data_IF_650709390879
#
_entry.id   IF_650709390879
#
_cell.length_a   1.000
_cell.length_b   1.000
_cell.length_c   1.000
_cell.angle_alpha   90.00
_cell.angle_beta   90.00
_cell.angle_gamma   90.00
#
_symmetry.space_group_name_H-M   'P 1'
#
loop_
_entity.id
_entity.type
_entity.pdbx_description
1 polymer ?
#
# COMPACT_ATOMS: atom_id res chain seq x y z
N UNK A 1 1.27 76.94 52.88
CA UNK A 1 2.64 76.65 52.96
C UNK A 1 2.91 75.49 51.58
N UNK A 2 3.52 75.77 50.52
CA UNK A 2 3.72 75.82 49.27
C UNK A 2 5.29 74.34 49.26
N UNK A 3 4.92 73.53 49.48
CA UNK A 3 6.24 72.34 49.04
C UNK A 3 6.57 72.35 47.88
N UNK A 4 7.94 73.76 47.79
CA UNK A 4 8.45 72.77 46.55
C UNK A 4 9.29 71.49 46.27
N UNK A 5 8.73 70.76 45.52
CA UNK A 5 9.49 70.13 45.12
C UNK A 5 10.49 69.78 43.77
N UNK A 6 11.74 69.52 44.42
CA UNK A 6 12.50 69.98 43.73
C UNK A 6 12.35 68.59 43.00
N UNK A 7 12.82 68.68 41.49
CA UNK A 7 12.99 67.77 40.42
C UNK A 7 14.14 67.10 40.52
N UNK A 8 14.37 66.16 41.40
CA UNK A 8 15.48 65.26 40.58
C UNK A 8 15.78 64.41 39.86
N UNK A 9 16.59 65.78 38.84
CA UNK A 9 17.53 64.75 37.66
C UNK A 9 18.14 63.36 37.70
N UNK A 10 17.87 62.47 36.40
CA UNK A 10 18.68 61.68 36.70
C UNK A 10 19.73 61.69 36.34
N UNK A 11 20.47 60.86 36.95
CA UNK A 11 22.64 60.92 36.16
C UNK A 11 22.33 60.12 35.01
N UNK A 12 23.55 60.34 34.43
CA UNK A 12 23.72 59.76 33.04
C UNK A 12 24.22 58.13 33.13
N UNK A 13 24.51 57.57 34.59
CA UNK A 13 24.96 56.52 34.80
C UNK A 13 23.63 55.48 34.88
N UNK A 14 22.32 56.15 35.90
CA UNK A 14 21.15 55.53 35.84
C UNK A 14 20.74 55.50 34.32
N UNK A 15 20.67 56.41 33.38
CA UNK A 15 20.27 55.78 32.01
C UNK A 15 20.67 54.91 31.62
N UNK A 16 22.01 54.75 31.34
CA UNK A 16 22.87 53.85 30.77
C UNK A 16 22.34 52.13 31.56
N UNK A 17 22.05 52.22 33.09
CA UNK A 17 22.13 50.71 33.29
C UNK A 17 20.20 50.57 33.04
N UNK A 18 19.32 51.79 33.17
CA UNK A 18 17.84 51.15 32.23
C UNK A 18 17.96 51.01 30.89
N UNK A 19 18.99 51.51 30.36
CA UNK A 19 18.81 51.26 28.59
C UNK A 19 19.31 49.34 28.91
N UNK A 20 20.55 49.56 29.47
CA UNK A 20 20.82 48.05 29.55
C UNK A 20 20.19 46.79 29.89
N UNK A 21 19.13 47.27 31.08
CA UNK A 21 18.66 46.43 31.72
C UNK A 21 17.35 46.00 30.72
N UNK A 22 16.93 47.22 29.98
CA UNK A 22 16.04 46.98 29.38
C UNK A 22 16.01 46.38 28.00
N UNK A 23 17.20 46.49 27.21
CA UNK A 23 17.60 45.72 26.28
C UNK A 23 18.07 44.26 26.42
N UNK A 24 18.50 43.81 27.68
CA UNK A 24 18.26 43.01 28.11
C UNK A 24 17.10 42.03 27.94
N UNK A 25 16.13 42.58 28.55
CA UNK A 25 14.71 41.99 28.85
C UNK A 25 13.97 42.03 27.25
N UNK A 26 14.26 43.07 26.79
CA UNK A 26 13.85 43.12 25.64
C UNK A 26 14.17 41.81 24.43
N UNK A 27 15.59 41.41 24.50
CA UNK A 27 16.28 40.18 23.46
C UNK A 27 15.45 39.27 24.20
N UNK A 28 15.24 38.95 25.46
CA UNK A 28 14.61 37.83 26.29
C UNK A 28 13.21 37.68 26.02
N UNK A 29 12.42 38.72 25.60
CA UNK A 29 11.14 38.69 24.83
C UNK A 29 10.96 38.25 23.71
N UNK A 30 12.13 38.43 22.90
CA UNK A 30 12.11 38.05 21.78
C UNK A 30 12.28 36.72 21.52
N UNK A 31 13.57 36.00 21.84
CA UNK A 31 13.86 35.16 21.82
C UNK A 31 12.58 34.01 22.39
N UNK A 32 11.87 34.25 23.86
CA UNK A 32 10.89 33.58 24.07
C UNK A 32 9.56 33.56 22.68
N UNK A 33 9.20 34.78 22.51
CA UNK A 33 8.07 34.67 21.33
C UNK A 33 8.63 33.62 19.64
N UNK A 34 10.00 34.18 19.59
CA UNK A 34 10.53 33.11 18.52
C UNK A 34 10.47 31.99 19.15
N UNK A 35 10.68 31.05 20.29
CA UNK A 35 10.38 29.59 20.41
C UNK A 35 8.57 29.26 20.24
N UNK A 36 8.30 30.51 21.21
CA UNK A 36 6.58 30.05 21.24
C UNK A 36 6.03 29.70 19.45
N UNK A 37 6.66 31.20 18.59
CA UNK A 37 6.30 30.29 17.29
C UNK A 37 6.20 29.22 16.39
N UNK A 38 7.67 29.05 16.51
CA UNK A 38 8.08 27.76 16.65
C UNK A 38 7.15 26.39 17.05
N UNK A 39 7.15 26.35 18.17
CA UNK A 39 6.50 25.84 19.54
C UNK A 39 4.66 25.54 18.36
N UNK A 40 4.35 26.67 18.22
CA UNK A 40 2.98 26.86 17.53
C UNK A 40 2.97 26.55 16.07
N UNK A 41 3.94 26.55 15.30
CA UNK A 41 4.04 26.18 14.27
C UNK A 41 4.25 24.48 13.95
N UNK A 42 5.16 24.00 14.87
CA UNK A 42 5.45 22.47 14.79
C UNK A 42 4.13 21.91 15.63
N UNK A 43 2.87 22.33 16.43
CA UNK A 43 1.95 21.53 16.79
C UNK A 43 0.70 21.81 15.73
N UNK A 44 0.55 22.75 14.81
CA UNK A 44 0.02 22.83 13.87
C UNK A 44 0.22 22.22 12.56
N UNK A 45 1.51 21.85 12.29
CA UNK A 45 2.27 20.41 11.13
C UNK A 45 2.08 19.61 11.88
N UNK A 46 2.11 18.86 13.28
CA UNK A 46 1.81 18.18 13.81
C UNK A 46 0.41 17.00 13.95
N UNK A 47 -0.22 18.55 13.89
CA UNK A 47 -1.99 18.22 14.10
C UNK A 47 -2.10 17.82 12.53
N UNK A 48 -1.94 18.83 11.81
CA UNK A 48 -2.86 18.75 10.13
C UNK A 48 -1.69 17.07 9.85
N UNK A 49 -0.54 16.58 10.02
CA UNK A 49 -0.32 15.56 9.66
C UNK A 49 -1.15 14.19 10.37
N UNK A 50 -1.24 14.06 11.35
CA UNK A 50 -2.10 13.71 12.23
C UNK A 50 -3.61 12.82 11.70
N UNK A 51 -4.32 14.41 11.05
CA UNK A 51 -5.58 14.66 10.52
C UNK A 51 -5.48 13.86 9.17
N UNK A 52 -4.43 14.34 8.30
CA UNK A 52 -4.42 13.86 6.44
C UNK A 52 -4.32 12.01 7.17
N UNK A 53 -2.94 11.49 7.74
CA UNK A 53 -2.81 10.48 8.15
C UNK A 53 -3.97 9.53 8.74
N UNK A 54 -5.22 10.05 9.49
CA UNK A 54 -6.01 9.46 9.66
C UNK A 54 -7.53 9.40 8.52
N UNK A 55 -7.31 10.61 7.69
CA UNK A 55 -8.00 10.33 6.53
C UNK A 55 -7.35 9.43 5.71
N UNK A 56 -6.01 9.02 5.31
CA UNK A 56 -6.09 8.19 4.21
C UNK A 56 -5.63 7.10 5.17
N UNK A 57 -5.71 6.39 5.99
CA UNK A 57 -5.81 5.25 7.19
C UNK A 57 -7.17 5.14 6.76
N UNK A 58 -8.40 6.12 7.00
CA UNK A 58 -9.65 5.71 6.91
C UNK A 58 -9.98 5.55 5.25
N UNK A 59 -9.43 5.86 4.79
CA UNK A 59 -9.58 5.45 3.27
C UNK A 59 -9.25 4.17 2.42
N UNK A 60 -8.44 3.27 3.13
CA UNK A 60 -7.60 2.63 2.73
C UNK A 60 -8.31 1.26 4.16
N UNK A 61 -8.87 1.71 4.84
CA UNK A 61 -9.85 0.86 5.57
C UNK A 61 -11.15 0.44 4.72
N UNK A 62 -11.78 1.39 3.89
CA UNK A 62 -13.01 1.84 2.99
C UNK A 62 -12.91 0.74 2.45
N UNK A 63 -11.50 0.71 1.36
CA UNK A 63 -10.95 -0.63 0.35
C UNK A 63 -11.05 -1.56 1.05
N UNK A 64 -10.35 -1.87 2.03
CA UNK A 64 -10.46 -3.05 2.57
C UNK A 64 -11.17 -3.95 2.95
N UNK A 65 -12.08 -3.12 3.60
CA UNK A 65 -13.65 -3.98 4.08
C UNK A 65 -14.17 -4.25 2.84
N UNK A 66 -14.12 -3.12 1.58
CA UNK A 66 -15.26 -3.43 0.25
C UNK A 66 -14.78 -4.41 0.02
N UNK A 67 -13.34 -4.62 -0.51
CA UNK A 67 -12.75 -5.92 -1.67
C UNK A 67 -12.15 -7.10 -0.50
N UNK A 68 -12.20 -8.04 -1.09
CA UNK A 68 -11.26 -8.97 -0.95
C UNK A 68 -9.98 -9.05 -1.55
N UNK A 69 -8.95 -9.40 -0.19
CA UNK A 69 -7.31 -9.56 -0.85
C UNK A 69 -7.52 -10.66 -2.45
N UNK A 70 -6.60 -9.71 -2.93
CA UNK A 70 -6.01 -10.70 -4.15
C UNK A 70 -4.70 -11.58 -4.27
N UNK A 71 -4.87 -12.94 -3.92
CA UNK A 71 -3.75 -13.91 -3.56
C UNK A 71 -3.36 -14.00 -4.63
N UNK A 72 -4.17 -14.10 -5.69
CA UNK A 72 -3.28 -14.41 -7.09
C UNK A 72 -2.19 -13.38 -7.33
N UNK A 73 -2.16 -11.96 -7.12
CA UNK A 73 -1.11 -10.89 -7.48
C UNK A 73 -0.27 -11.43 -6.34
N UNK A 74 -0.06 -11.92 -5.31
CA UNK A 74 0.68 -11.76 -4.27
C UNK A 74 1.78 -13.10 -4.61
N UNK A 75 0.84 -13.72 -5.30
CA UNK A 75 1.23 -15.57 -5.38
C UNK A 75 2.52 -14.93 -6.77
N UNK A 76 1.66 -14.42 -7.45
CA UNK A 76 2.74 -13.58 -8.91
C UNK A 76 3.88 -12.51 -8.43
N UNK A 77 3.91 -12.26 -7.67
CA UNK A 77 5.09 -11.48 -7.01
C UNK A 77 6.37 -12.52 -6.16
N UNK A 78 5.53 -12.87 -5.64
CA UNK A 78 6.28 -14.02 -4.80
C UNK A 78 7.10 -15.13 -5.52
N UNK A 79 6.27 -15.67 -6.85
CA UNK A 79 6.99 -16.51 -7.86
C UNK A 79 7.87 -15.72 -8.54
N UNK A 80 8.22 -14.28 -8.73
CA UNK A 80 8.68 -13.77 -9.59
C UNK A 80 8.24 -13.84 -11.08
N UNK A 81 7.12 -14.31 -11.32
CA UNK A 81 6.52 -14.55 -12.86
C UNK A 81 5.63 -13.18 -12.96
N UNK A 82 6.42 -11.93 -13.15
CA UNK A 82 5.66 -10.46 -13.17
C UNK A 82 5.59 -10.88 -15.15
N UNK A 83 6.16 -12.16 -15.58
CA UNK A 83 6.03 -11.66 -17.36
C UNK A 83 4.20 -11.89 -17.64
N UNK A 84 4.18 -10.70 -17.67
CA UNK A 84 2.87 -10.06 -18.48
C UNK A 84 3.25 -11.01 -20.26
N UNK A 85 2.47 -11.98 -20.71
CA UNK A 85 2.95 -12.63 -21.91
C UNK A 85 3.52 -11.86 -22.98
N UNK A 86 4.86 -11.89 -23.18
CA UNK A 86 5.82 -11.58 -23.71
C UNK A 86 5.20 -12.17 -25.44
N UNK A 87 3.99 -11.22 -25.98
CA UNK A 87 3.53 -11.12 -27.27
C UNK A 87 2.58 -10.27 -27.77
N UNK A 88 0.98 -10.52 -27.04
CA UNK A 88 -0.17 -9.68 -27.59
C UNK A 88 -1.06 -8.73 -26.81
N UNK A 89 -0.21 -8.35 -25.40
CA UNK A 89 -0.35 -7.44 -24.26
C UNK A 89 -2.20 -7.58 -23.73
N UNK A 90 -2.74 -9.05 -23.78
CA UNK A 90 -4.01 -8.94 -23.49
C UNK A 90 -4.51 -10.08 -23.20
N UNK A 91 -3.47 -11.06 -22.50
CA UNK A 91 -4.07 -11.89 -21.33
C UNK A 91 -3.33 -12.39 -20.21
N UNK A 92 -3.82 -11.87 -19.55
CA UNK A 92 -3.05 -12.38 -17.67
C UNK A 92 -3.77 -13.87 -17.78
N UNK A 93 -3.19 -14.46 -17.74
CA UNK A 93 -3.16 -16.21 -17.00
C UNK A 93 -3.55 -16.29 -15.96
N UNK A 94 -4.83 -15.96 -15.61
CA UNK A 94 -5.03 -16.62 -14.14
C UNK A 94 -5.51 -17.70 -13.36
N UNK A 95 -5.42 -18.08 -12.27
CA UNK A 95 -5.11 -19.63 -11.64
C UNK A 95 -4.62 -20.24 -11.70
N UNK A 96 -3.19 -19.34 -11.60
CA UNK A 96 -1.94 -20.14 -11.30
C UNK A 96 -1.97 -20.21 -9.93
N UNK A 97 -2.11 -19.60 -9.00
CA UNK A 97 -2.17 -19.63 -7.83
C UNK A 97 -3.31 -20.69 -7.22
N UNK A 98 -4.49 -20.49 -7.92
CA UNK A 98 -5.91 -21.75 -7.60
C UNK A 98 -4.90 -22.93 -8.24
N UNK A 99 -4.22 -23.41 -9.36
CA UNK A 99 -3.85 -24.61 -9.62
C UNK A 99 -2.74 -25.26 -8.40
N UNK A 100 -2.20 -24.63 -7.49
CA UNK A 100 -1.73 -25.40 -6.24
C UNK A 100 -2.37 -26.07 -5.01
N UNK A 101 -3.89 -25.53 -5.34
CA UNK A 101 -4.74 -26.15 -4.49
C UNK A 101 -5.11 -27.59 -4.88
N UNK A 102 -5.30 -27.94 -6.23
CA UNK A 102 -6.45 -28.54 -7.17
C UNK A 102 -5.25 -30.17 -7.58
N UNK A 103 -5.61 -31.10 -7.14
CA UNK A 103 -5.03 -31.96 -7.97
C UNK A 103 -5.56 -32.61 -9.54
N UNK A 104 -4.66 -32.49 -10.67
CA UNK A 104 -4.71 -32.72 -11.69
C UNK A 104 -5.69 -34.51 -12.02
N UNK A 105 -5.14 -34.94 -11.27
CA UNK A 105 -5.35 -36.25 -11.28
C UNK A 105 -4.42 -36.97 -11.75
N UNK A 106 -4.76 -38.64 -12.36
CA UNK A 106 -3.63 -39.03 -13.46
C UNK A 106 -4.64 -40.00 -14.17
N UNK A 107 -4.27 -41.04 -15.12
CA UNK A 107 -4.89 -41.90 -15.80
C UNK A 107 -5.32 -42.87 -15.19
N UNK A 108 -6.86 -42.63 -14.80
CA UNK A 108 -7.80 -43.11 -14.53
C UNK A 108 -8.70 -42.80 -13.27
N UNK A 109 -8.23 -41.52 -12.38
CA UNK A 109 -8.78 -41.38 -11.87
C UNK A 109 -9.46 -39.74 -11.76
N UNK A 110 -10.72 -39.44 -11.59
CA UNK A 110 -10.75 -38.19 -11.95
C UNK A 110 -10.09 -36.91 -10.83
N UNK A 111 -9.51 -36.08 -11.21
CA UNK A 111 -9.22 -34.86 -11.13
C UNK A 111 -9.93 -33.86 -11.51
N UNK A 112 -9.09 -32.39 -10.79
CA UNK A 112 -10.48 -31.09 -11.60
C UNK A 112 -10.40 -31.51 -13.16
N UNK A 113 -11.20 -30.67 -13.14
CA UNK A 113 -11.71 -30.36 -14.76
C UNK A 113 -11.04 -28.86 -15.65
N UNK A 114 -11.16 -28.89 -16.63
CA UNK A 114 -11.05 -27.55 -17.22
C UNK A 114 -12.42 -26.87 -17.29
N UNK A 115 -12.29 -25.36 -17.51
CA UNK A 115 -13.33 -25.12 -17.95
C UNK A 115 -14.04 -25.28 -18.92
N UNK A 116 -13.61 -26.47 -19.88
CA UNK A 116 -14.01 -26.89 -21.17
C UNK A 116 -14.49 -28.57 -20.96
N UNK A 117 -15.16 -28.69 -19.31
CA UNK A 117 -15.27 -29.95 -19.00
C UNK A 117 -14.35 -31.56 -19.31
N UNK A 118 -12.75 -30.71 -20.02
CA UNK A 118 -12.18 -31.81 -20.16
C UNK A 118 -11.11 -32.58 -18.82
N UNK A 119 -10.36 -33.04 -18.58
CA UNK A 119 -9.17 -33.66 -17.49
C UNK A 119 -8.48 -32.54 -17.40
N UNK A 120 -8.05 -31.74 -16.26
CA UNK A 120 -6.97 -31.34 -15.93
C UNK A 120 -6.18 -31.60 -16.81
N UNK A 121 -5.07 -30.40 -16.94
CA UNK A 121 -4.18 -30.82 -17.58
C UNK A 121 -3.27 -29.35 -17.55
N UNK A 122 -1.81 -29.35 -16.98
CA UNK A 122 -1.17 -28.04 -16.49
C UNK A 122 -1.52 -26.99 -17.18
N UNK A 123 -1.62 -27.15 -18.44
CA UNK A 123 -1.89 -26.03 -19.41
C UNK A 123 -3.04 -25.41 -19.08
N UNK A 124 -4.26 -26.07 -18.58
CA UNK A 124 -6.38 -25.67 -18.55
C UNK A 124 -6.27 -25.06 -16.92
N UNK A 125 -7.01 -24.12 -17.85
CA UNK A 125 -7.76 -23.50 -16.35
C UNK A 125 -9.06 -24.18 -15.73
N UNK A 126 -8.79 -24.45 -14.73
CA UNK A 126 -9.48 -25.40 -13.49
C UNK A 126 -10.68 -24.83 -13.72
N UNK A 127 -11.31 -25.58 -13.84
CA UNK A 127 -13.05 -25.29 -13.46
C UNK A 127 -13.33 -25.32 -12.07
N UNK A 128 -13.44 -24.22 -11.39
CA UNK A 128 -14.03 -24.13 -10.03
C UNK A 128 -15.15 -24.82 -9.61
N UNK A 129 -16.35 -25.32 -10.68
CA UNK A 129 -17.30 -25.50 -10.37
C UNK A 129 -17.41 -27.55 -9.75
N UNK A 130 -16.17 -27.38 -10.53
CA UNK A 130 -16.30 -28.89 -10.34
C UNK A 130 -15.20 -29.36 -9.49
N UNK A 131 -15.99 -29.64 -8.56
CA UNK A 131 -15.68 -30.19 -7.27
C UNK A 131 -14.63 -31.53 -7.28
N UNK A 132 -13.73 -31.35 -7.21
CA UNK A 132 -12.87 -32.59 -7.48
C UNK A 132 -13.60 -33.73 -6.77
N UNK A 133 -13.58 -35.28 -7.93
CA UNK A 133 -14.62 -35.92 -7.82
C UNK A 133 -13.56 -37.06 -6.96
N UNK A 134 -12.62 -36.59 -6.70
CA UNK A 134 -10.88 -37.84 -5.93
C UNK A 134 -10.90 -37.46 -4.39
N UNK A 135 -11.22 -35.97 -3.85
CA UNK A 135 -10.76 -35.84 -2.89
C UNK A 135 -9.34 -35.19 -3.07
N UNK A 136 -9.29 -34.56 -4.61
CA UNK A 136 -7.70 -34.36 -5.08
C UNK A 136 -7.82 -32.86 -4.24
N UNK A 137 -7.08 -33.02 -3.01
CA UNK A 137 -6.09 -31.74 -1.88
C UNK A 137 -4.91 -31.62 -2.39
N UNK A 138 -3.86 -31.12 -3.44
CA UNK A 138 -2.35 -31.08 -2.91
C UNK A 138 -2.37 -31.20 -1.45
N UNK A 139 -2.01 -31.87 -0.70
CA UNK A 139 -0.75 -31.83 0.38
C UNK A 139 0.10 -30.54 0.35
N UNK A 140 -0.40 -29.41 0.39
CA UNK A 140 1.12 -28.29 0.23
C UNK A 140 0.13 -26.81 0.31
N UNK A 141 1.05 -25.77 0.55
CA UNK A 141 0.92 -24.27 0.77
C UNK A 141 1.30 -24.02 -0.76
N UNK A 142 0.97 -23.14 -1.19
CA UNK A 142 1.26 -22.72 -2.43
C UNK A 142 2.62 -22.01 -2.37
N UNK A 143 3.10 -21.60 -1.81
CA UNK A 143 4.15 -20.84 -1.52
C UNK A 143 5.36 -21.80 -1.13
N UNK A 144 5.33 -22.94 -0.71
CA UNK A 144 6.23 -24.25 -0.57
C UNK A 144 5.91 -25.29 -1.30
N UNK A 145 5.62 -25.15 -2.51
CA UNK A 145 5.74 -26.26 -3.64
C UNK A 145 7.13 -26.90 -4.37
N UNK A 146 7.64 -28.30 -4.40
CA UNK A 146 8.27 -28.60 -4.80
C UNK A 146 8.11 -28.12 -6.37
N UNK A 147 9.41 -27.40 -6.86
CA UNK A 147 9.23 -26.81 -8.68
C UNK A 147 9.87 -25.51 -8.59
N UNK A 148 9.20 -24.68 -7.80
CA UNK A 148 9.94 -23.22 -7.26
C UNK A 148 11.66 -23.66 -6.72
N UNK A 149 12.30 -22.99 -7.39
CA UNK A 149 13.97 -23.07 -6.95
C UNK A 149 14.09 -23.18 -5.29
N UNK A 150 12.96 -22.85 -4.20
CA UNK A 150 12.98 -22.79 -3.42
C UNK A 150 12.08 -24.52 -2.66
N UNK A 151 13.25 -25.08 -1.94
CA UNK A 151 13.68 -25.94 -1.00
C UNK A 151 12.09 -25.55 0.06
N UNK A 152 11.26 -26.97 0.80
CA UNK A 152 10.32 -27.52 1.49
C UNK A 152 10.62 -26.29 2.63
N UNK A 153 9.47 -25.56 2.53
CA UNK A 153 8.87 -24.58 3.41
C UNK A 153 9.33 -25.22 5.20
N UNK A 154 10.33 -24.86 5.64
CA UNK A 154 10.56 -24.60 7.27
C UNK A 154 9.59 -23.95 7.63
N UNK A 155 8.93 -24.47 8.81
CA UNK A 155 7.92 -24.16 9.53
C UNK A 155 8.61 -22.75 10.37
N UNK A 156 10.02 -23.35 10.92
CA UNK A 156 10.75 -22.21 11.43
C UNK A 156 11.69 -21.22 10.49
N UNK A 157 11.25 -20.48 9.53
CA UNK A 157 12.09 -20.20 8.25
C UNK A 157 11.75 -18.45 8.27
N UNK A 158 12.42 -17.48 9.09
CA UNK A 158 12.05 -16.18 9.31
C UNK A 158 12.10 -15.80 7.73
N UNK A 159 12.32 -16.00 6.84
CA UNK A 159 11.50 -15.54 5.63
C UNK A 159 10.21 -15.51 5.11
N UNK A 160 9.55 -16.86 5.93
CA UNK A 160 8.01 -16.70 5.98
C UNK A 160 7.26 -15.00 6.51
N UNK A 161 8.13 -15.00 7.72
CA UNK A 161 7.39 -13.26 7.43
C UNK A 161 7.44 -12.29 7.09
N UNK A 162 8.64 -12.24 5.90
CA UNK A 162 8.75 -11.65 4.86
C UNK A 162 7.52 -11.31 3.73
N UNK A 163 7.13 -12.82 3.30
CA UNK A 163 5.98 -13.01 2.80
C UNK A 163 4.34 -12.39 3.06
N UNK A 164 4.30 -12.25 4.69
CA UNK A 164 2.89 -11.42 4.74
C UNK A 164 3.35 -10.28 4.57
N UNK A 165 5.04 -9.76 4.68
CA UNK A 165 4.70 -8.15 4.45
C UNK A 165 5.20 -7.45 2.98
N UNK A 166 4.20 -6.79 2.33
CA UNK A 166 4.34 -6.34 1.30
C UNK A 166 4.14 -4.99 1.01
N UNK A 167 5.20 -4.54 0.28
CA UNK A 167 5.13 -2.90 -0.05
C UNK A 167 3.57 -2.93 -1.10
N UNK A 168 3.38 -3.42 -1.68
CA UNK A 168 1.84 -2.98 -2.56
C UNK A 168 0.41 -3.60 -1.59
N UNK A 169 -0.70 -3.55 -2.16
CA UNK A 169 -1.98 -3.72 -1.56
C UNK A 169 -2.75 -4.32 -2.84
N UNK A 170 -2.90 -5.63 -3.23
CA UNK A 170 -3.76 -5.89 -3.95
C UNK A 170 -5.17 -6.20 -3.61
N UNK A 171 -6.12 -6.19 -3.94
CA UNK A 171 -7.30 -5.95 -3.69
C UNK A 171 -8.05 -6.47 -5.05
N UNK A 172 -8.96 -7.34 -4.66
CA UNK A 172 -10.21 -7.40 -5.85
C UNK A 172 -11.73 -7.47 -5.09
N UNK A 173 -12.69 -6.81 -6.02
CA UNK A 173 -13.78 -6.37 -5.45
C UNK A 173 -15.09 -7.98 -4.89
N UNK A 174 -15.59 -7.77 -4.41
CA UNK A 174 -16.89 -9.15 -3.79
C UNK A 174 -17.41 -9.41 -5.40
N UNK A 175 -17.08 -9.07 -6.56
CA UNK A 175 -17.88 -9.69 -7.61
C UNK A 175 -16.65 -10.28 -8.85
N UNK A 176 -15.15 -9.96 -8.54
CA UNK A 176 -13.93 -10.37 -9.21
C UNK A 176 -13.90 -9.38 -10.51
N UNK A 177 -14.71 -8.08 -10.78
CA UNK A 177 -14.58 -7.55 -11.97
C UNK A 177 -14.05 -6.46 -12.00
N UNK A 178 -13.59 -6.07 -10.56
CA UNK A 178 -12.30 -4.94 -10.73
C UNK A 178 -11.13 -5.44 -9.61
N UNK A 179 -10.05 -4.97 -9.93
CA UNK A 179 -9.00 -4.69 -8.57
C UNK A 179 -8.35 -3.80 -8.46
N UNK A 180 -8.05 -3.66 -7.62
CA UNK A 180 -7.71 -2.23 -6.82
C UNK A 180 -5.94 -2.59 -6.33
N UNK A 181 -4.99 -1.55 -6.78
CA UNK A 181 -3.81 -1.61 -6.35
C UNK A 181 -3.35 -0.53 -5.51
N UNK A 182 -3.20 -0.66 -4.25
CA UNK A 182 -2.53 0.87 -3.69
C UNK A 182 -0.72 0.42 -3.53
N UNK A 183 0.24 1.41 -3.64
CA UNK A 183 1.24 1.54 -4.14
C UNK A 183 1.94 2.97 -3.58
N UNK A 184 3.24 2.77 -3.36
CA UNK A 184 3.92 4.06 -2.78
C UNK A 184 4.47 4.49 -4.18
N UNK A 185 4.51 5.63 -4.72
CA UNK A 185 5.08 6.08 -6.02
C UNK A 185 6.41 7.30 -5.15
N UNK A 186 7.23 7.50 -6.22
CA UNK A 186 8.28 8.70 -5.91
C UNK A 186 7.52 10.06 -6.71
N UNK A 187 7.63 10.75 -5.95
CA UNK A 187 7.01 12.36 -6.66
C UNK A 187 8.28 12.94 -6.35
N UNK A 188 8.76 13.46 -7.37
CA UNK A 188 10.20 14.44 -7.99
C UNK A 188 9.77 15.96 -7.21
N UNK A 189 9.83 16.76 -6.09
CA UNK A 189 10.29 18.16 -6.43
C UNK A 189 10.87 18.48 -6.40
N UNK A 190 11.49 19.82 -6.71
CA UNK A 190 12.22 20.60 -6.98
C UNK A 190 11.94 21.87 -5.98
N UNK A 191 12.78 21.98 -5.51
CA UNK A 191 13.28 23.03 -3.82
C UNK A 191 15.17 23.56 -4.21
N UNK A 192 14.58 25.07 -4.29
CA UNK A 192 15.96 25.47 -4.03
C UNK A 192 16.87 24.92 -4.95
N UNK A 193 16.35 24.55 -6.83
CA UNK A 193 17.80 23.67 -7.13
C UNK A 193 17.97 22.27 -6.80
N UNK A 194 17.84 21.46 -5.62
CA UNK A 194 17.80 20.20 -5.51
C UNK A 194 16.46 19.73 -5.65
N UNK A 195 16.52 18.33 -6.21
CA UNK A 195 15.47 17.56 -6.47
C UNK A 195 15.34 16.59 -5.14
N UNK A 196 14.33 16.86 -4.40
CA UNK A 196 13.89 15.82 -3.32
C UNK A 196 13.24 14.80 -3.68
N UNK A 197 13.18 13.73 -3.32
CA UNK A 197 12.50 12.09 -3.49
C UNK A 197 11.64 12.09 -2.41
N UNK A 198 9.85 12.39 -2.74
CA UNK A 198 9.46 12.34 -2.06
C UNK A 198 8.38 11.11 -2.12
N UNK A 199 7.34 10.43 -1.07
CA UNK A 199 6.66 9.22 -1.93
C UNK A 199 4.90 9.87 -1.67
N UNK A 200 4.24 9.00 -2.38
CA UNK A 200 2.75 9.59 -2.34
C UNK A 200 2.05 8.32 -2.35
N UNK A 201 0.99 8.11 -1.70
CA UNK A 201 0.43 6.84 -1.77
C UNK A 201 -0.63 6.98 -3.41
N UNK A 202 -0.85 6.59 -3.96
CA UNK A 202 -1.14 6.25 -4.81
C UNK A 202 -2.35 5.04 -4.99
N UNK A 203 -3.24 5.05 -6.19
CA UNK A 203 -4.27 4.15 -6.87
C UNK A 203 -4.46 3.81 -7.82
N UNK A 204 -4.47 2.57 -8.24
CA UNK A 204 -4.63 2.23 -9.74
C UNK A 204 -5.97 0.84 -9.56
N UNK A 205 -6.37 0.79 -11.14
CA UNK A 205 -7.78 0.34 -10.99
C UNK A 205 -7.90 -0.91 -12.15
N UNK A 206 -8.36 -1.90 -12.39
CA UNK A 206 -8.09 -2.36 -13.31
C UNK A 206 -9.69 -3.25 -13.22
N UNK A 207 -10.71 -3.21 -14.37
CA UNK A 207 -11.73 -3.48 -14.95
C UNK A 207 -11.12 -4.45 -15.54
N UNK A 208 -12.33 -6.09 -15.25
CA UNK A 208 -12.67 -6.86 -15.36
C UNK A 208 -13.59 -6.89 -16.93
N UNK A 209 -13.37 -7.80 -17.88
CA UNK A 209 -14.27 -8.48 -18.64
C UNK A 209 -14.24 -10.10 -18.46
N UNK A 210 -15.69 -10.36 -18.43
CA UNK A 210 -15.90 -12.00 -19.16
C UNK A 210 -16.22 -11.48 -20.66
N UNK A 211 -15.85 -12.87 -21.21
CA UNK A 211 -15.91 -12.84 -22.23
C UNK A 211 -16.67 -14.04 -23.29
N UNK A 212 -17.15 -15.10 -22.32
CA UNK A 212 -17.18 -16.25 -22.47
C UNK A 212 -19.32 -16.64 -21.46
N UNK A 213 -19.15 -15.48 -20.89
CA UNK A 213 -20.26 -15.92 -20.03
C UNK A 213 -20.48 -16.37 -19.12
N UNK A 214 -19.73 -17.10 -18.53
CA UNK A 214 -19.46 -17.55 -17.32
C UNK A 214 -19.53 -16.84 -16.21
N UNK A 215 -19.72 -15.83 -16.02
CA UNK A 215 -19.45 -14.97 -14.60
C UNK A 215 -18.48 -15.20 -14.04
N UNK A 216 -17.22 -15.34 -14.53
CA UNK A 216 -15.86 -15.27 -14.15
C UNK A 216 -14.94 -14.09 -15.13
N UNK A 217 -13.96 -13.61 -14.56
CA UNK A 217 -13.72 -12.44 -15.42
C UNK A 217 -12.45 -13.02 -15.85
N UNK A 218 -12.35 -13.53 -17.45
CA UNK A 218 -11.26 -13.44 -18.06
C UNK A 218 -10.27 -12.68 -18.62
N UNK A 219 -10.49 -11.26 -18.27
CA UNK A 219 -9.64 -10.38 -19.35
C UNK A 219 -9.73 -9.26 -18.53
N UNK A 220 -8.27 -8.72 -18.32
CA UNK A 220 -8.45 -7.24 -17.46
C UNK A 220 -8.14 -6.10 -18.13
N UNK A 221 -8.36 -4.77 -17.89
CA UNK A 221 -7.79 -3.99 -18.78
C UNK A 221 -7.58 -2.97 -17.65
N UNK A 222 -6.70 -1.66 -17.88
CA UNK A 222 -6.94 -0.80 -17.30
C UNK A 222 -8.02 -0.13 -16.92
N UNK A 223 -8.16 0.04 -16.16
CA UNK A 223 -9.94 0.81 -15.53
C UNK A 223 -9.88 2.14 -16.35
N UNK A 224 -9.06 2.89 -16.70
CA UNK A 224 -8.56 4.50 -17.23
C UNK A 224 -8.55 4.50 -18.34
N UNK A 225 -9.96 4.82 -19.62
CA UNK A 225 -9.29 4.83 -20.64
C UNK A 225 -8.93 6.12 -20.96
N UNK A 226 -7.62 6.54 -20.42
CA UNK A 226 -6.95 7.87 -21.05
C UNK A 226 -6.71 7.62 -22.47
N UNK A 227 -7.22 7.72 -23.49
CA UNK A 227 -6.55 7.99 -24.59
C UNK A 227 -4.97 8.64 -24.64
N UNK A 228 -4.12 7.88 -24.90
CA UNK A 228 -2.62 7.60 -25.02
C UNK A 228 -2.27 8.84 -25.73
N UNK A 229 -3.14 8.88 -26.68
CA UNK A 229 -3.24 10.06 -27.61
C UNK A 229 -3.34 11.83 -27.18
N UNK A 230 -3.69 12.45 -26.18
CA UNK A 230 -3.93 13.25 -25.35
C UNK A 230 -2.88 13.29 -24.58
N UNK A 231 -1.58 12.38 -24.58
CA UNK A 231 -0.26 13.27 -23.50
C UNK A 231 0.64 12.99 -24.97
N UNK A 232 0.97 13.20 -26.05
CA UNK A 232 1.58 12.99 -26.93
C UNK A 232 2.48 14.40 -26.84
N UNK A 233 3.53 13.82 -25.61
CA UNK A 233 5.10 14.39 -25.23
C UNK A 233 5.53 13.29 -24.53
N UNK A 234 6.53 12.70 -25.57
CA UNK A 234 7.43 11.68 -25.14
C UNK A 234 7.48 10.47 -25.11
N UNK A 235 7.38 9.99 -26.17
CA UNK A 235 7.15 8.52 -26.56
C UNK A 235 8.43 7.32 -26.43
N UNK A 236 9.44 7.75 -26.00
CA UNK A 236 10.96 7.59 -26.28
C UNK A 236 11.69 6.16 -25.08
N UNK A 237 10.72 6.34 -23.81
CA UNK A 237 11.12 5.88 -23.04
C UNK A 237 10.74 3.97 -22.86
N UNK A 238 11.79 2.88 -23.09
CA UNK A 238 10.86 1.67 -23.87
C UNK A 238 11.26 0.98 -22.58
N UNK A 239 10.50 0.99 -21.63
CA UNK A 239 10.57 0.30 -19.99
C UNK A 239 9.30 -0.41 -19.89
N UNK A 240 8.96 -1.53 -20.30
CA UNK A 240 7.55 -2.00 -20.24
C UNK A 240 7.22 -2.18 -19.14
N UNK A 241 7.92 -2.38 -17.56
CA UNK A 241 7.24 -2.50 -16.30
C UNK A 241 7.51 -1.09 -16.19
N UNK A 242 7.62 0.03 -16.13
CA UNK A 242 7.62 1.15 -15.56
C UNK A 242 5.93 1.37 -15.73
N UNK A 243 5.05 1.32 -17.24
CA UNK A 243 3.79 1.79 -17.93
C UNK A 243 2.26 1.33 -17.17
N UNK A 244 2.89 -0.02 -15.82
CA UNK A 244 1.74 -0.32 -15.37
C UNK A 244 1.69 1.58 -14.46
N UNK A 245 2.69 2.18 -14.03
CA UNK A 245 2.48 2.85 -13.02
C UNK A 245 2.22 4.59 -13.68
N UNK A 246 2.25 4.78 -14.49
CA UNK A 246 1.63 6.02 -15.50
C UNK A 246 0.68 6.09 -14.97
N UNK A 247 -0.45 5.42 -14.92
CA UNK A 247 -1.84 5.99 -14.65
C UNK A 247 -2.32 6.45 -12.88
N UNK A 248 -1.52 6.04 -12.32
CA UNK A 248 -1.76 6.17 -10.50
C UNK A 248 -2.10 7.89 -10.00
N UNK A 249 -3.08 7.50 -9.37
CA UNK A 249 -3.91 8.50 -8.89
C UNK A 249 -3.44 8.66 -7.55
N UNK A 250 -2.88 10.12 -7.15
CA UNK A 250 -2.45 10.13 -5.89
C UNK A 250 -3.52 10.45 -4.62
N UNK A 251 -3.57 9.47 -3.76
CA UNK A 251 -4.57 9.75 -2.87
C UNK A 251 -4.33 10.09 -1.56
N UNK A 252 -2.99 9.94 -1.53
CA UNK A 252 -2.16 10.96 -0.04
C UNK A 252 -2.27 12.48 -0.55
N UNK A 253 -2.25 13.34 0.55
CA UNK A 253 -2.23 15.08 -0.04
C UNK A 253 -0.90 15.13 -0.43
N UNK A 254 -1.00 16.11 -1.08
CA UNK A 254 0.35 16.52 -2.22
C UNK A 254 1.21 17.41 -0.34
N UNK A 255 0.77 17.71 0.33
CA UNK A 255 1.82 18.81 1.12
C UNK A 255 2.38 17.17 2.53
N UNK A 256 2.13 16.08 2.12
CA UNK A 256 2.80 14.56 3.22
C UNK A 256 3.65 14.51 2.61
N UNK A 257 4.75 13.51 2.93
CA UNK A 257 5.49 12.57 2.39
C UNK A 257 5.36 11.34 3.50
N UNK A 258 5.30 10.33 2.46
CA UNK A 258 5.34 9.03 3.01
C UNK A 258 6.79 8.13 3.22
N UNK A 259 7.19 8.19 4.23
CA UNK A 259 8.44 7.85 4.51
C UNK A 259 8.63 6.43 4.60
N UNK A 260 7.49 5.52 4.95
CA UNK A 260 7.34 4.31 5.18
C UNK A 260 5.87 3.77 5.52
N UNK A 261 5.22 2.64 4.18
CA UNK A 261 4.01 2.11 4.28
C UNK A 261 4.34 0.49 4.02
N UNK A 262 3.96 -0.46 4.89
CA UNK A 262 4.24 -1.63 5.26
C UNK A 262 2.49 -1.95 5.07
N UNK A 263 2.20 -3.39 4.57
CA UNK A 263 1.18 -3.73 4.17
C UNK A 263 1.64 -5.26 4.66
N UNK A 264 0.77 -5.86 6.20
CA UNK A 264 0.97 -7.32 6.65
C UNK A 264 -0.32 -8.05 6.48
N UNK A 265 -0.63 -8.98 5.77
CA UNK A 265 -1.41 -10.12 4.87
C UNK A 265 -1.62 -10.92 5.88
N UNK A 266 -2.76 -11.18 6.22
CA UNK A 266 -2.86 -13.08 7.12
C UNK A 266 -4.31 -13.06 6.70
N UNK A 267 -4.29 -14.29 6.56
CA UNK A 267 -3.14 -15.23 6.09
C UNK A 267 -2.58 -14.83 4.87
N UNK A 268 -1.51 -15.52 4.84
CA UNK A 268 -0.49 -15.99 3.73
C UNK A 268 -1.28 -15.99 2.60
N UNK A 269 -2.25 -17.54 2.41
CA UNK A 269 -2.67 -17.81 1.65
C UNK A 269 -4.35 -17.58 1.63
N UNK A 270 -5.22 -17.88 1.03
CA UNK A 270 -6.00 -17.67 1.04
C UNK A 270 -7.11 -18.74 1.74
N UNK A 271 -8.04 -18.70 2.51
CA UNK A 271 -8.79 -19.16 3.42
C UNK A 271 -9.54 -20.26 2.99
N UNK A 272 -10.50 -19.81 1.44
CA UNK A 272 -11.29 -20.18 0.77
C UNK A 272 -10.70 -21.53 -0.01
N UNK A 273 -9.25 -21.26 -0.51
CA UNK A 273 -8.57 -22.40 -1.49
C UNK A 273 -7.47 -23.09 -0.17
N UNK A 274 -7.35 -22.56 0.43
CA UNK A 274 -6.39 -23.50 1.03
C UNK A 274 -6.70 -24.51 2.54
N UNK A 275 -8.00 -25.28 1.59
CA UNK A 275 -8.86 -25.78 2.78
C UNK A 275 -7.58 -27.68 2.97
N UNK A 276 -7.28 -27.62 2.54
CA UNK A 276 -6.38 -29.10 3.04
C UNK A 276 -5.44 -28.29 4.57
N UNK A 277 -5.28 -27.10 4.40
CA UNK A 277 -4.15 -26.85 5.55
C UNK A 277 -5.41 -27.04 6.95
N UNK A 278 -4.94 -27.80 7.52
CA UNK A 278 -5.75 -27.67 8.81
C UNK A 278 -4.70 -27.63 10.12
N UNK A 279 -3.91 -27.24 9.88
CA UNK A 279 -2.46 -26.80 10.85
C UNK A 279 -2.70 -25.16 11.49
N UNK A 280 -3.66 -25.09 12.59
CA UNK A 280 -3.74 -24.05 13.82
C UNK A 280 -3.14 -23.17 13.44
N UNK A 281 -1.83 -23.48 13.58
CA UNK A 281 -0.79 -22.63 13.58
C UNK A 281 -0.35 -21.80 11.99
N UNK A 282 -0.46 -21.95 10.77
CA UNK A 282 -0.90 -21.39 10.01
C UNK A 282 -2.08 -20.19 9.93
N UNK A 283 -2.88 -20.69 10.44
CA UNK A 283 -3.99 -19.31 10.84
C UNK A 283 -5.04 -19.66 9.55
N UNK A 284 -4.35 -20.21 8.12
CA UNK A 284 -5.20 -20.07 7.32
C UNK A 284 -6.83 -20.28 6.79
N UNK A 285 -7.75 -21.07 8.39
CA UNK A 285 -8.74 -20.63 8.50
C UNK A 285 -9.35 -19.40 9.22
N UNK A 286 -8.58 -18.50 9.28
CA UNK A 286 -8.77 -17.47 9.98
C UNK A 286 -9.38 -16.13 8.64
N UNK A 287 -10.66 -15.19 9.13
CA UNK A 287 -10.78 -14.36 8.17
C UNK A 287 -9.53 -13.37 7.50
N UNK A 288 -9.09 -13.42 6.43
CA UNK A 288 -8.62 -12.39 5.62
C UNK A 288 -8.58 -10.90 6.43
N UNK A 289 -7.30 -10.36 6.87
CA UNK A 289 -7.34 -8.80 7.56
C UNK A 289 -5.60 -8.90 6.53
N UNK A 290 -5.51 -7.51 6.99
CA UNK A 290 -4.33 -6.45 6.25
C UNK A 290 -3.97 -5.46 7.81
N UNK A 291 -2.93 -5.67 8.42
CA UNK A 291 -2.39 -4.66 9.24
C UNK A 291 -1.53 -3.84 8.38
N UNK A 292 -1.95 -2.42 8.62
CA UNK A 292 -1.21 -1.41 7.41
C UNK A 292 -0.30 -0.65 8.47
N UNK A 293 1.08 -0.67 8.72
CA UNK A 293 2.10 0.17 8.97
C UNK A 293 2.41 1.59 8.13
N UNK A 294 2.30 2.82 8.34
CA UNK A 294 2.12 3.85 7.95
C UNK A 294 3.02 5.09 8.77
N UNK A 295 4.09 5.46 8.14
CA UNK A 295 4.90 6.48 8.45
C UNK A 295 4.70 7.40 7.37
N UNK A 296 4.56 8.77 8.08
CA UNK A 296 4.55 9.98 7.67
C UNK A 296 5.32 11.17 7.86
N UNK A 297 5.48 12.00 7.14
CA UNK A 297 6.47 13.08 7.64
C UNK A 297 5.57 14.65 6.59
N UNK A 298 5.93 15.94 7.17
CA UNK A 298 5.12 16.95 6.01
C UNK A 298 6.14 16.68 5.02
N UNK A 299 5.68 17.47 3.76
CA UNK A 299 6.33 17.45 2.59
C UNK A 299 7.66 18.26 2.79
N UNK A 300 8.93 18.21 2.23
CA UNK A 300 9.70 19.39 1.90
C UNK A 300 9.57 20.40 1.56
N UNK A 301 8.27 20.58 0.73
CA UNK A 301 8.09 22.13 0.27
C UNK A 301 7.28 22.86 1.40
N UNK A 302 6.22 21.99 2.66
CA UNK A 302 5.42 22.57 4.04
C UNK A 302 7.10 22.92 4.71
N UNK A 303 8.37 22.11 5.02
CA UNK A 303 9.61 22.45 5.36
C UNK A 303 10.13 23.58 5.16
N UNK A 304 10.21 24.13 4.38
CA UNK A 304 11.26 25.43 3.92
C UNK A 304 11.75 26.46 4.43
N UNK A 305 10.37 26.43 5.77
CA UNK A 305 11.08 27.79 6.68
C UNK A 305 10.68 27.06 8.10
N UNK A 306 10.68 25.51 8.52
CA UNK A 306 10.56 25.23 9.61
C UNK A 306 11.93 24.53 10.24
N UNK A 307 12.12 25.54 11.31
CA UNK A 307 13.09 25.75 12.05
C UNK A 307 12.88 24.35 12.99
N UNK A 308 13.77 23.18 13.20
CA UNK A 308 13.37 21.87 13.95
C UNK A 308 13.49 20.34 13.92
N UNK A 309 13.21 19.82 14.74
CA UNK A 309 13.09 18.41 14.12
C UNK A 309 12.10 18.48 13.53
N UNK A 310 12.17 17.49 12.23
CA UNK A 310 10.72 16.99 11.23
C UNK A 310 9.47 16.24 12.28
N UNK A 311 8.89 16.83 12.28
CA UNK A 311 7.43 15.67 13.30
C UNK A 311 7.75 14.66 12.07
N UNK A 312 7.47 13.35 12.59
CA UNK A 312 7.39 12.34 11.84
C UNK A 312 6.52 11.43 12.52
N UNK A 313 5.36 10.71 12.23
CA UNK A 313 4.36 10.27 12.86
C UNK A 313 3.97 8.58 12.09
N UNK A 314 3.73 7.76 13.04
CA UNK A 314 2.83 6.11 12.63
C UNK A 314 2.19 6.03 13.20
N UNK A 315 1.07 5.29 12.09
CA UNK A 315 0.07 4.84 12.63
C UNK A 315 -0.13 3.50 12.12
N UNK A 316 -0.69 2.33 13.09
CA UNK A 316 -1.07 1.34 12.80
C UNK A 316 -2.31 0.90 12.90
N UNK A 317 -3.14 -0.04 12.04
CA UNK A 317 -4.49 -0.32 12.22
C UNK A 317 -4.33 -1.94 12.01
N UNK A 318 -5.07 -2.46 12.11
CA UNK A 318 -5.65 -3.76 11.56
C UNK A 318 -6.91 -4.20 10.79
N UNK A 319 -7.64 -4.06 9.54
CA UNK A 319 -8.87 -4.44 8.98
C UNK A 319 -8.58 -5.65 8.97
N UNK A 320 -10.01 -5.65 8.58
CA UNK A 320 -10.72 -7.23 8.52
C UNK A 320 -11.28 -7.07 7.11
N UNK A 321 -11.67 -8.19 5.82
CA UNK A 321 -12.15 -7.72 4.67
C UNK A 321 -13.80 -8.75 5.51
N UNK A 322 -14.54 -7.71 4.69
CA UNK A 322 -15.96 -8.07 4.78
C UNK A 322 -16.46 -9.02 4.09
N UNK A 323 -16.06 -9.50 2.65
CA UNK A 323 -16.31 -10.62 1.95
C UNK A 323 -15.50 -11.71 2.45
N UNK A 324 -17.40 -12.74 3.14
CA UNK A 324 -17.07 -13.88 3.88
C UNK A 324 -16.86 -14.59 2.46
N UNK A 325 -16.92 -14.83 1.11
CA UNK A 325 -17.17 -15.74 0.27
C UNK A 325 -15.64 -15.33 -0.94
N UNK A 326 -15.87 -16.94 -1.23
CA UNK A 326 -14.92 -17.00 -2.68
C UNK A 326 -15.03 -16.08 -3.33
N UNK A 327 -13.89 -14.92 -4.02
CA UNK A 327 -14.08 -14.02 -5.27
C UNK A 327 -13.93 -15.03 -6.21
N UNK A 328 -14.88 -14.84 -7.02
CA UNK A 328 -14.31 -15.85 -8.29
C UNK A 328 -14.16 -14.87 -9.20
N UNK A 329 -12.78 -14.32 -9.24
CA UNK A 329 -11.48 -14.30 -10.28
C UNK A 329 -10.54 -15.45 -10.67
N UNK A 330 -10.47 -15.78 -11.59
CA UNK A 330 -9.79 -17.04 -11.72
C UNK A 330 -8.76 -17.38 -10.99
#
# INVERSE_FOLDING_TARGET
MTIKTTKKGFTLVELLIATAVFAIFLTTIVSFMVDLYRNSRRIELEEQLYQDMRALMRQITVMVESNAIDYEEYFREATGDLTFGNGDGSTYSYGDYAKEFYDFGSDGLPGALCNDDTPATPDCIINKTTLDKNTGKKEGNAFCGAGTTKDPCPSDDPSIFALHQQDHLYLINGKGTRKTFLATEPVDRILDASTVEERVLSIFWMNGSDTDGNDITDTWKDGLEFNVNDLAGDLTNTKPEQKMYEDFIPISPLRSNIVDLKFYISPLEDPYKAFAETDPATGTLMQPHVTIILTMEPSAVEMQNYLGEIPSKTLQTTIYSDIQQDVRSY
#
